data_IF_622127460050
#
_entry.id   IF_622127460050
#
_cell.length_a   1.000
_cell.length_b   1.000
_cell.length_c   1.000
_cell.angle_alpha   90.00
_cell.angle_beta   90.00
_cell.angle_gamma   90.00
#
_symmetry.space_group_name_H-M   'P 1'
#
loop_
_entity.id
_entity.type
_entity.pdbx_description
1 polymer ?
#
# COMPACT_ATOMS: atom_id res chain seq x y z
N UNK A 1 -21.80 52.87 -16.13
CA UNK A 1 -22.18 51.55 -15.09
C UNK A 1 -22.75 50.69 -15.61
N UNK A 2 -22.96 50.38 -16.58
CA UNK A 2 -24.33 49.19 -17.03
C UNK A 2 -22.94 48.19 -17.69
N UNK A 3 -22.17 48.24 -18.65
CA UNK A 3 -21.03 47.58 -18.78
C UNK A 3 -19.98 46.66 -18.22
N UNK A 4 -19.75 47.39 -16.83
CA UNK A 4 -19.29 46.60 -15.56
C UNK A 4 -20.23 45.56 -14.83
N UNK A 5 -21.85 45.84 -14.81
CA UNK A 5 -22.42 44.71 -14.21
C UNK A 5 -22.66 43.48 -15.65
N UNK A 6 -22.57 44.04 -16.71
CA UNK A 6 -22.22 42.64 -17.78
C UNK A 6 -21.28 42.06 -17.70
N UNK A 7 -20.10 42.51 -17.56
CA UNK A 7 -18.87 41.81 -17.67
C UNK A 7 -18.84 41.13 -16.03
N UNK A 8 -19.39 41.59 -14.91
CA UNK A 8 -19.54 40.55 -13.81
C UNK A 8 -20.39 39.34 -14.07
N UNK A 9 -21.93 39.63 -14.79
CA UNK A 9 -22.51 38.59 -15.29
C UNK A 9 -21.86 37.55 -16.05
N UNK A 10 -21.22 37.88 -17.20
CA UNK A 10 -20.54 36.87 -18.45
C UNK A 10 -19.21 36.07 -16.97
N UNK A 11 -18.32 36.82 -16.41
CA UNK A 11 -17.54 36.63 -15.59
C UNK A 11 -18.14 35.01 -14.23
N UNK A 12 -19.34 35.71 -14.15
CA UNK A 12 -19.85 34.76 -13.09
C UNK A 12 -20.34 33.68 -13.70
N UNK A 13 -21.08 33.62 -14.57
CA UNK A 13 -21.65 32.27 -15.64
C UNK A 13 -20.16 31.69 -15.88
N UNK A 14 -19.58 32.32 -16.71
CA UNK A 14 -18.13 31.35 -17.18
C UNK A 14 -17.44 30.86 -15.69
N UNK A 15 -17.35 31.18 -14.42
CA UNK A 15 -16.90 30.28 -13.56
C UNK A 15 -17.49 29.11 -13.33
N UNK A 16 -19.16 28.94 -13.54
CA UNK A 16 -20.03 27.74 -13.16
C UNK A 16 -19.50 26.78 -14.69
N UNK A 17 -19.13 27.17 -15.49
CA UNK A 17 -19.04 26.23 -16.94
C UNK A 17 -17.42 25.65 -16.40
N UNK A 18 -16.87 26.01 -15.36
CA UNK A 18 -15.64 25.24 -15.51
C UNK A 18 -15.97 24.01 -15.02
N UNK A 19 -15.28 23.41 -15.64
CA UNK A 19 -14.96 21.66 -14.76
C UNK A 19 -14.33 21.89 -13.53
N UNK A 20 -14.82 21.21 -12.59
CA UNK A 20 -14.40 21.16 -11.44
C UNK A 20 -13.23 20.11 -11.91
N UNK A 21 -12.23 20.64 -11.68
CA UNK A 21 -10.85 19.72 -11.69
C UNK A 21 -11.20 18.55 -11.24
N UNK A 22 -10.84 16.98 -11.90
CA UNK A 22 -11.20 16.44 -11.11
C UNK A 22 -10.16 16.47 -9.72
N UNK A 23 -11.10 16.21 -8.90
CA UNK A 23 -10.54 16.35 -7.65
C UNK A 23 -9.41 15.02 -7.39
N UNK A 24 -8.32 15.10 -7.24
CA UNK A 24 -7.34 14.13 -7.41
C UNK A 24 -8.05 12.71 -6.62
N UNK A 25 -8.36 11.99 -7.91
CA UNK A 25 -8.81 10.59 -7.08
C UNK A 25 -7.62 9.80 -6.78
N UNK A 26 -7.20 10.00 -5.11
CA UNK A 26 -6.48 9.18 -5.41
C UNK A 26 -7.28 7.44 -5.18
N UNK A 27 -6.62 7.23 -6.35
CA UNK A 27 -7.34 5.70 -6.59
C UNK A 27 -7.47 4.62 -5.45
N UNK A 28 -8.33 4.18 -5.20
CA UNK A 28 -8.59 3.35 -3.84
C UNK A 28 -7.47 2.70 -4.06
N UNK A 29 -7.26 2.17 -2.42
CA UNK A 29 -6.19 1.37 -2.39
C UNK A 29 -6.52 -0.06 -2.83
N UNK A 30 -6.37 -0.79 -3.65
CA UNK A 30 -6.64 -1.88 -3.76
C UNK A 30 -6.50 -3.33 -3.28
N UNK A 31 -7.65 -4.25 -3.02
CA UNK A 31 -7.63 -5.54 -2.42
C UNK A 31 -6.66 -6.10 -2.21
N UNK A 32 -6.26 -6.83 -1.01
CA UNK A 32 -4.82 -7.72 -1.10
C UNK A 32 -5.17 -8.52 -1.97
N UNK A 33 -3.76 -8.62 -2.74
CA UNK A 33 -4.03 -9.12 -3.97
C UNK A 33 -3.54 -11.20 -3.43
N UNK A 34 -3.70 -12.24 -4.12
CA UNK A 34 -3.24 -13.43 -4.02
C UNK A 34 -1.84 -13.65 -3.97
N UNK A 35 -1.49 -14.86 -3.11
CA UNK A 35 -0.25 -15.62 -2.84
C UNK A 35 0.28 -15.77 -4.84
N UNK A 36 0.00 -16.04 -5.57
CA UNK A 36 0.91 -16.29 -7.00
C UNK A 36 1.04 -14.34 -7.33
N UNK A 37 0.93 -13.52 -6.92
CA UNK A 37 1.28 -12.30 -7.31
C UNK A 37 2.32 -11.96 -6.02
N UNK A 38 2.64 -12.91 -5.46
CA UNK A 38 3.63 -12.45 -4.35
C UNK A 38 4.80 -13.01 -5.25
N UNK A 39 6.31 -12.20 -4.65
CA UNK A 39 7.70 -11.93 -5.38
C UNK A 39 8.23 -12.57 -4.46
N UNK A 40 8.45 -11.97 -2.98
CA UNK A 40 9.03 -12.40 -2.07
C UNK A 40 8.99 -12.01 -0.72
N UNK A 41 9.28 -12.53 0.07
CA UNK A 41 9.35 -12.08 1.58
C UNK A 41 10.17 -11.49 2.38
N UNK A 42 10.33 -10.59 3.52
CA UNK A 42 11.20 -10.41 3.87
C UNK A 42 10.81 -10.15 5.57
N UNK A 43 11.64 -10.45 6.42
CA UNK A 43 11.65 -10.41 7.92
C UNK A 43 11.96 -9.32 8.28
N UNK A 44 11.58 -8.69 9.28
CA UNK A 44 12.41 -7.56 10.24
C UNK A 44 12.56 -8.06 11.72
N UNK A 45 13.14 -8.43 11.84
CA UNK A 45 13.90 -8.87 13.53
C UNK A 45 13.32 -7.45 14.21
N UNK A 46 13.72 -6.22 13.96
CA UNK A 46 13.46 -5.32 14.70
C UNK A 46 12.20 -5.04 15.17
N UNK A 47 11.02 -4.63 14.07
CA UNK A 47 9.80 -4.51 14.20
C UNK A 47 8.78 -5.98 14.39
N UNK A 48 9.71 -6.55 14.47
CA UNK A 48 8.53 -8.17 14.51
C UNK A 48 7.78 -8.07 13.02
N UNK A 49 8.24 -7.34 11.87
CA UNK A 49 7.07 -7.56 10.63
C UNK A 49 7.12 -8.45 9.61
N UNK A 50 6.50 -9.50 9.40
CA UNK A 50 6.64 -10.09 7.94
C UNK A 50 5.98 -8.95 6.70
N UNK A 51 7.28 -9.08 5.86
CA UNK A 51 6.34 -8.26 4.55
C UNK A 51 6.34 -8.76 3.59
N UNK A 52 5.90 -8.46 2.59
CA UNK A 52 5.49 -9.28 1.50
C UNK A 52 5.14 -8.38 0.30
N UNK A 53 5.77 -8.84 -0.58
CA UNK A 53 6.42 -8.26 -2.15
C UNK A 53 5.44 -8.67 -3.10
N UNK A 54 4.37 -8.18 -4.14
CA UNK A 54 3.59 -8.28 -4.90
C UNK A 54 3.61 -7.35 -6.27
N UNK A 55 3.25 -8.08 -7.65
CA UNK A 55 3.55 -7.51 -8.67
C UNK A 55 2.20 -7.66 -9.04
N UNK A 56 1.05 -6.90 -8.87
CA UNK A 56 0.03 -6.40 -9.44
C UNK A 56 -0.26 -6.89 -11.23
N UNK A 57 0.80 -6.50 -11.44
CA UNK A 57 0.66 -6.55 -12.80
C UNK A 57 1.17 -7.75 -13.60
N UNK A 58 2.28 -8.75 -12.59
CA UNK A 58 2.73 -9.65 -12.79
C UNK A 58 4.09 -9.35 -14.05
N UNK A 59 4.50 -8.47 -13.67
CA UNK A 59 6.21 -7.48 -14.33
C UNK A 59 7.02 -8.38 -13.74
N UNK A 60 6.91 -9.03 -12.33
CA UNK A 60 7.90 -9.34 -11.61
C UNK A 60 8.41 -8.16 -10.83
N UNK A 61 7.84 -6.54 -10.94
CA UNK A 61 8.44 -5.35 -10.27
C UNK A 61 7.55 -5.38 -9.30
N UNK A 62 7.90 -4.70 -8.02
CA UNK A 62 6.84 -4.79 -6.75
C UNK A 62 6.35 -3.57 -6.83
N UNK A 63 4.99 -3.58 -6.89
CA UNK A 63 3.94 -2.27 -7.11
C UNK A 63 3.19 -2.55 -6.09
N UNK A 64 3.09 -3.55 -5.03
CA UNK A 64 2.21 -3.45 -3.42
C UNK A 64 2.77 -4.43 -2.56
N UNK A 65 3.10 -3.97 -1.57
CA UNK A 65 3.16 -4.08 -0.01
C UNK A 65 2.76 -4.50 1.03
N UNK A 66 2.84 -5.51 1.56
CA UNK A 66 2.26 -5.40 3.00
C UNK A 66 3.09 -6.17 3.94
N UNK A 67 2.80 -5.62 5.24
CA UNK A 67 3.34 -5.76 6.57
C UNK A 67 2.46 -6.28 7.73
N UNK A 68 2.26 -7.64 8.27
CA UNK A 68 1.90 -8.71 9.01
C UNK A 68 2.98 -8.46 10.46
N UNK A 69 2.16 -8.45 11.53
CA UNK A 69 2.90 -8.87 12.92
C UNK A 69 3.00 -9.82 13.12
N UNK A 70 4.56 -10.29 13.39
CA UNK A 70 4.83 -11.85 13.62
C UNK A 70 4.48 -11.99 14.93
N UNK A 71 3.68 -12.89 15.67
CA UNK A 71 2.95 -13.57 16.99
C UNK A 71 4.21 -14.41 17.19
N UNK A 72 4.38 -15.35 16.66
CA UNK A 72 5.37 -16.45 16.82
C UNK A 72 6.15 -17.13 15.79
N UNK A 73 7.08 -17.51 15.90
CA UNK A 73 8.05 -17.91 15.08
C UNK A 73 8.68 -19.22 15.45
N UNK A 74 8.89 -20.42 14.57
CA UNK A 74 9.18 -21.94 14.73
C UNK A 74 10.17 -21.71 13.80
N UNK A 75 10.87 -23.13 13.68
CA UNK A 75 11.37 -23.57 12.79
C UNK A 75 10.88 -25.36 12.32
N UNK A 76 10.94 -25.18 10.77
CA UNK A 76 10.50 -26.36 10.02
C UNK A 76 11.28 -27.46 10.81
N UNK A 77 11.12 -29.03 10.32
CA UNK A 77 11.84 -30.26 10.42
C UNK A 77 13.03 -30.19 9.64
N UNK A 78 13.06 -29.26 8.50
CA UNK A 78 14.56 -28.55 7.89
C UNK A 78 15.30 -27.58 8.14
N UNK A 79 15.00 -27.30 9.15
CA UNK A 79 15.48 -26.03 9.50
C UNK A 79 14.68 -24.63 9.55
N UNK A 80 14.03 -24.45 8.21
CA UNK A 80 13.22 -23.42 7.78
C UNK A 80 12.99 -22.46 8.85
N UNK A 81 12.94 -21.21 9.01
CA UNK A 81 11.94 -20.38 9.57
C UNK A 81 10.29 -20.36 8.93
N UNK A 82 9.72 -20.10 10.31
CA UNK A 82 7.92 -20.52 9.65
C UNK A 82 7.80 -19.28 10.68
N UNK A 83 6.84 -17.99 9.96
CA UNK A 83 6.38 -16.79 11.11
C UNK A 83 4.74 -17.33 11.10
N UNK A 84 4.33 -17.29 11.95
CA UNK A 84 2.76 -17.34 12.44
C UNK A 84 2.64 -15.88 12.12
N UNK A 85 1.72 -14.94 11.67
CA UNK A 85 1.53 -13.39 11.31
C UNK A 85 -0.10 -13.57 11.61
N UNK A 86 -0.36 -12.19 12.12
CA UNK A 86 -1.35 -11.68 12.20
C UNK A 86 -2.42 -11.93 10.72
N UNK A 87 -3.99 -12.04 10.92
CA UNK A 87 -4.72 -12.28 9.38
C UNK A 87 -4.87 -11.32 8.53
N UNK A 88 -4.62 -10.08 9.10
CA UNK A 88 -4.60 -8.94 8.14
C UNK A 88 -3.42 -8.09 8.87
N UNK A 89 -2.94 -7.18 7.08
CA UNK A 89 -1.39 -6.20 7.58
C UNK A 89 -1.95 -5.22 8.69
N UNK A 90 -0.58 -4.52 9.12
CA UNK A 90 -0.83 -3.37 9.73
C UNK A 90 -0.35 -2.58 9.12
N UNK A 91 0.11 -2.42 7.85
CA UNK A 91 0.39 -1.39 7.07
C UNK A 91 0.69 -2.21 5.46
N UNK A 92 0.15 -1.35 4.56
CA UNK A 92 0.08 -1.42 2.99
C UNK A 92 0.91 -0.32 2.38
N UNK A 93 1.81 -0.70 1.32
CA UNK A 93 2.57 0.51 0.42
C UNK A 93 1.91 0.18 -0.96
N UNK A 94 1.79 1.02 -1.75
CA UNK A 94 0.67 1.37 -3.00
C UNK A 94 0.62 2.67 -3.31
N UNK A 95 1.18 2.52 -4.50
CA UNK A 95 1.67 3.59 -5.48
C UNK A 95 1.58 4.97 -5.09
N UNK A 96 3.50 4.38 -4.59
CA UNK A 96 4.12 5.64 -3.32
C UNK A 96 3.25 5.98 -2.33
N UNK A 97 2.67 5.59 -1.80
CA UNK A 97 1.69 6.02 -0.76
C UNK A 97 1.64 4.67 0.25
N UNK A 98 2.32 4.94 1.30
CA UNK A 98 1.80 4.05 2.75
C UNK A 98 0.66 4.39 3.43
N UNK A 99 0.07 3.30 3.45
CA UNK A 99 -1.38 2.91 4.39
C UNK A 99 -1.29 2.63 5.94
N UNK A 100 -1.91 2.76 6.86
CA UNK A 100 -2.03 2.04 7.94
C UNK A 100 -3.40 1.60 8.47
N UNK A 101 -3.79 0.18 8.31
CA UNK A 101 -4.75 -0.24 8.70
C UNK A 101 -5.53 -0.30 10.19
N UNK A 102 -5.89 0.57 10.93
CA UNK A 102 -6.18 0.73 12.17
C UNK A 102 -6.52 -0.05 12.99
N UNK A 103 -7.67 -0.58 12.43
CA UNK A 103 -8.82 -2.14 12.94
C UNK A 103 -8.12 -3.61 12.63
N UNK A 104 -7.11 -3.36 11.55
CA UNK A 104 -6.64 -4.68 11.13
C UNK A 104 -7.47 -5.62 10.73
N UNK A 105 -8.69 -5.12 9.84
CA UNK A 105 -9.46 -6.21 9.33
C UNK A 105 -9.30 -6.11 7.57
N UNK A 106 -8.14 -5.50 7.27
CA UNK A 106 -8.09 -5.91 5.74
C UNK A 106 -8.67 -4.33 4.84
N UNK A 107 -7.99 -4.42 3.73
CA UNK A 107 -8.49 -3.31 2.95
C UNK A 107 -10.38 -3.37 2.83
N UNK A 108 -10.79 -2.72 3.72
CA UNK A 108 -12.19 -1.94 3.43
C UNK A 108 -12.59 -0.39 3.25
N UNK A 109 -11.79 0.52 3.16
CA UNK A 109 -11.96 2.15 2.88
C UNK A 109 -11.62 2.47 4.22
N UNK A 110 -11.15 2.04 5.66
CA UNK A 110 -11.10 2.70 7.08
C UNK A 110 -9.55 2.76 6.85
N UNK A 111 -8.92 2.39 5.98
CA UNK A 111 -7.19 2.74 5.72
C UNK A 111 -6.89 4.16 5.77
N UNK A 112 -6.36 4.43 6.55
CA UNK A 112 -5.23 6.09 6.59
C UNK A 112 -4.31 6.10 5.90
N UNK A 113 -3.70 6.93 5.35
CA UNK A 113 -2.70 7.53 4.70
C UNK A 113 -1.80 7.95 5.86
N UNK A 114 -0.73 6.72 5.83
CA UNK A 114 -0.11 7.14 6.85
C UNK A 114 1.31 8.39 6.08
N UNK A 115 1.72 8.10 4.88
CA UNK A 115 3.05 8.88 4.70
C UNK A 115 2.58 8.59 2.60
N UNK A 116 3.20 10.14 2.04
CA UNK A 116 2.61 9.80 0.38
C UNK A 116 4.43 10.26 -0.23
N UNK A 117 4.04 10.16 -1.17
CA UNK A 117 5.57 10.42 -2.16
C UNK A 117 6.62 9.33 -1.43
N UNK A 118 6.47 8.27 -1.13
CA UNK A 118 7.40 7.75 -0.85
C UNK A 118 7.95 5.82 -1.41
N UNK A 119 9.31 5.90 -1.46
CA UNK A 119 9.53 4.82 -2.20
C UNK A 119 9.78 3.66 -0.85
N UNK A 120 9.75 2.32 -1.43
CA UNK A 120 9.41 1.16 -0.38
C UNK A 120 10.95 0.75 -0.53
N UNK A 121 11.77 0.82 0.42
CA UNK A 121 13.00 0.58 0.04
C UNK A 121 13.28 -0.57 0.42
N UNK A 122 13.26 -1.76 -0.02
CA UNK A 122 13.11 -2.96 0.17
C UNK A 122 14.77 -3.49 0.67
N UNK A 123 15.62 -2.78 -0.19
CA UNK A 123 17.06 -3.11 0.46
C UNK A 123 17.28 -2.45 1.89
N UNK A 124 16.68 -2.35 3.19
CA UNK A 124 16.39 -1.83 4.21
C UNK A 124 16.27 -3.60 4.99
N UNK A 125 15.38 -4.63 4.59
CA UNK A 125 15.42 -5.55 4.99
C UNK A 125 15.72 -6.71 4.83
N UNK A 126 15.82 -7.54 5.74
CA UNK A 126 16.62 -9.16 5.28
C UNK A 126 15.54 -10.43 4.55
N UNK A 127 15.96 -10.43 3.38
CA UNK A 127 15.22 -11.56 2.87
C UNK A 127 15.06 -12.89 3.99
N UNK A 128 13.92 -13.35 4.08
CA UNK A 128 13.91 -14.75 5.13
C UNK A 128 14.05 -15.80 4.27
N UNK A 129 14.50 -16.18 2.99
CA UNK A 129 14.82 -17.11 2.21
C UNK A 129 16.08 -17.90 2.65
N UNK A 130 15.14 -19.20 3.13
CA UNK A 130 16.34 -20.36 3.61
C UNK A 130 16.40 -21.38 2.49
N UNK A 131 17.72 -21.38 2.66
CA UNK A 131 18.23 -22.53 1.19
C UNK A 131 16.87 -22.28 -0.48
N UNK A 132 16.73 -21.18 -0.18
CA UNK A 132 16.67 -20.84 -1.63
C UNK A 132 14.52 -20.95 -1.08
N UNK A 133 14.42 -21.36 -0.58
CA UNK A 133 12.35 -21.56 0.07
C UNK A 133 12.42 -20.67 0.54
N UNK A 134 10.91 -19.85 0.52
CA UNK A 134 10.41 -18.92 1.44
C UNK A 134 10.63 -19.31 2.59
N UNK A 135 9.78 -18.59 2.62
CA UNK A 135 9.77 -18.59 4.70
C UNK A 135 8.08 -18.71 4.77
#
# INVERSE_FOLDING_TARGET
MTNLRIAAIVIFFLSLVLPTAPGWSMDPLPIEPDLNSRLDELYDHESRMFIMLYSLHGDGKVDYVTGRLVQEYTRSNYGNPVYYTDQYPLFYWWNHTMFNDPDQDGVNGNEQVYQENIEFDIARYKPCLFNGQPC
#
